data_IF_833946383841
#
_entry.id   IF_833946383841
#
_cell.length_a   1.000
_cell.length_b   1.000
_cell.length_c   1.000
_cell.angle_alpha   90.00
_cell.angle_beta   90.00
_cell.angle_gamma   90.00
#
_symmetry.space_group_name_H-M   'P 1'
#
loop_
_entity.id
_entity.type
_entity.pdbx_description
1 polymer ?
#
# COMPACT_ATOMS: atom_id res chain seq x y z
N UNK A 1 6.13 -4.02 -20.34
CA UNK A 1 5.85 -2.73 -20.79
C UNK A 1 6.08 -1.75 -21.51
N UNK A 2 5.32 -1.41 -22.53
CA UNK A 2 5.39 -0.23 -23.99
C UNK A 2 5.65 0.90 -23.18
N UNK A 3 4.37 1.38 -21.77
CA UNK A 3 4.72 2.34 -21.51
C UNK A 3 5.79 2.94 -20.22
N UNK A 4 6.03 3.81 -20.20
CA UNK A 4 6.69 4.15 -18.95
C UNK A 4 5.66 4.60 -17.50
N UNK A 5 5.95 3.94 -16.23
CA UNK A 5 4.57 4.43 -15.30
C UNK A 5 4.89 6.01 -15.04
N UNK A 6 4.92 7.23 -14.51
CA UNK A 6 4.90 8.29 -13.32
C UNK A 6 5.89 7.69 -12.29
N UNK A 7 5.00 6.71 -11.89
CA UNK A 7 5.45 5.98 -10.26
C UNK A 7 4.82 5.02 -10.40
N UNK A 8 6.30 3.56 -9.60
CA UNK A 8 5.51 2.37 -10.20
C UNK A 8 4.93 1.81 -8.50
N UNK A 9 3.58 1.03 -8.71
CA UNK A 9 3.12 0.86 -7.60
C UNK A 9 3.52 -0.30 -6.65
N UNK A 10 4.08 -0.29 -5.41
CA UNK A 10 4.44 -1.35 -4.63
C UNK A 10 3.87 -1.89 -3.41
N UNK A 11 2.87 -1.18 -2.92
CA UNK A 11 1.76 -1.51 -2.01
C UNK A 11 0.70 -0.45 -2.19
N UNK A 12 -0.55 -1.01 -2.84
CA UNK A 12 -1.58 -0.17 -2.75
C UNK A 12 -2.57 -0.83 -2.19
N UNK A 13 -2.75 -0.42 -1.30
CA UNK A 13 -4.28 -1.09 -0.43
C UNK A 13 -5.78 -0.45 0.15
N UNK A 14 -4.85 0.91 0.34
CA UNK A 14 -6.15 2.33 0.68
C UNK A 14 -5.27 3.37 0.74
N UNK A 15 -5.93 4.05 1.15
CA UNK A 15 -5.50 5.86 1.04
C UNK A 15 -4.39 5.84 1.45
N UNK A 16 -4.36 5.61 2.87
CA UNK A 16 -3.21 5.57 3.81
C UNK A 16 -2.34 4.35 3.90
N UNK A 17 -2.53 3.47 3.34
CA UNK A 17 -1.24 2.06 3.42
C UNK A 17 -1.31 2.01 1.52
N UNK A 18 -0.47 3.02 1.12
CA UNK A 18 -0.02 3.32 0.23
C UNK A 18 1.45 3.91 -0.21
N UNK A 19 2.15 2.78 -0.89
CA UNK A 19 3.62 3.06 -1.00
C UNK A 19 4.34 2.95 -2.76
N UNK A 20 5.13 3.68 -3.30
CA UNK A 20 5.13 3.91 -4.43
C UNK A 20 6.95 3.85 -5.30
N UNK A 21 7.09 3.59 -5.85
CA UNK A 21 8.65 4.44 -6.17
C UNK A 21 7.96 5.21 -7.34
N UNK A 22 8.75 6.69 -6.98
CA UNK A 22 8.71 7.53 -8.45
C UNK A 22 10.05 7.56 -9.01
N UNK A 23 10.47 6.88 -9.22
CA UNK A 23 11.36 6.59 -9.90
C UNK A 23 11.52 5.63 -11.07
N UNK A 24 12.47 5.17 -12.01
CA UNK A 24 12.18 4.32 -13.12
C UNK A 24 13.45 2.96 -12.81
N UNK A 25 13.98 3.65 -11.81
CA UNK A 25 14.73 2.88 -10.78
C UNK A 25 14.10 2.44 -9.29
N UNK A 26 13.99 1.59 -8.74
CA UNK A 26 13.96 1.27 -7.72
C UNK A 26 14.76 1.60 -6.66
N UNK A 27 15.96 1.68 -6.89
CA UNK A 27 17.58 2.19 -6.18
C UNK A 27 17.70 3.77 -6.32
N UNK A 28 16.87 4.69 -7.55
CA UNK A 28 17.39 6.06 -7.71
C UNK A 28 16.68 6.90 -6.16
N UNK A 29 15.54 6.43 -6.43
CA UNK A 29 14.94 7.19 -4.86
C UNK A 29 14.39 6.26 -3.80
N UNK A 30 13.68 7.04 -2.74
CA UNK A 30 12.64 6.33 -2.04
C UNK A 30 11.87 6.54 -2.48
N UNK A 31 11.40 5.21 -1.45
CA UNK A 31 9.67 4.71 -1.77
C UNK A 31 8.84 5.86 -1.00
N UNK A 32 7.66 6.71 -1.81
CA UNK A 32 6.97 7.60 -1.29
C UNK A 32 5.98 7.16 -1.00
N UNK A 33 4.95 7.80 -0.62
CA UNK A 33 3.33 7.93 -0.02
C UNK A 33 3.04 8.45 -1.52
N UNK A 34 1.31 8.50 -1.65
CA UNK A 34 1.28 9.07 -2.89
C UNK A 34 1.15 10.37 -2.57
N UNK A 35 1.07 11.19 -1.25
CA UNK A 35 0.91 12.67 -0.74
C UNK A 35 2.67 12.97 -1.02
N UNK A 36 3.62 12.17 -1.90
CA UNK A 36 4.86 12.20 -1.90
C UNK A 36 5.98 12.55 -1.28
N UNK A 37 5.36 12.14 0.34
CA UNK A 37 6.08 12.34 1.23
C UNK A 37 6.78 10.72 1.59
N UNK A 38 7.75 11.17 1.84
CA UNK A 38 9.11 9.57 1.81
C UNK A 38 8.32 8.36 2.78
N UNK A 39 7.99 7.60 2.19
CA UNK A 39 7.36 6.27 2.95
C UNK A 39 8.68 5.32 2.76
N UNK A 40 9.84 5.29 3.36
CA UNK A 40 11.36 4.46 2.89
C UNK A 40 11.24 3.17 3.11
N UNK A 41 11.12 1.85 2.02
CA UNK A 41 11.44 0.57 2.04
C UNK A 41 12.58 1.11 1.43
N UNK A 42 13.67 0.23 2.52
CA UNK A 42 15.01 -0.07 2.19
C UNK A 42 15.20 -1.92 1.59
N UNK A 43 16.26 -1.95 0.87
CA UNK A 43 15.89 -3.21 0.33
C UNK A 43 17.94 -3.85 0.23
N UNK A 44 18.16 -4.61 0.61
CA UNK A 44 19.80 -5.16 0.25
C UNK A 44 19.85 -6.96 0.20
N UNK A 45 20.57 -6.39 -0.57
CA UNK A 45 20.74 -8.11 -1.14
C UNK A 45 22.68 -8.35 -0.36
N UNK A 46 22.88 -9.12 0.30
CA UNK A 46 24.64 -10.05 0.43
C UNK A 46 25.08 -10.43 -0.41
N UNK A 47 25.71 -10.98 -1.52
CA UNK A 47 25.84 -12.03 -2.38
C UNK A 47 27.27 -12.14 -1.99
N UNK A 48 27.88 -13.59 -1.14
CA UNK A 48 29.28 -13.89 -1.14
C UNK A 48 29.86 -12.99 -0.20
N UNK A 49 28.94 -12.49 0.96
CA UNK A 49 29.81 -11.35 1.87
C UNK A 49 29.16 -9.98 1.13
N UNK A 50 29.23 -9.81 0.11
CA UNK A 50 29.52 -8.45 -0.30
C UNK A 50 27.88 -7.88 -0.92
N UNK A 51 27.29 -6.66 0.03
CA UNK A 51 26.15 -6.61 0.06
C UNK A 51 26.21 -5.01 -1.03
N UNK A 52 24.60 -5.71 -1.71
CA UNK A 52 24.23 -4.66 -2.99
C UNK A 52 22.46 -4.13 -2.39
N UNK A 53 22.33 -3.16 -2.90
CA UNK A 53 21.04 -2.25 -2.84
C UNK A 53 19.87 -2.71 -3.95
N UNK A 54 19.09 -3.42 -4.26
CA UNK A 54 18.04 -3.27 -4.87
C UNK A 54 16.56 -2.39 -4.74
N UNK A 55 16.82 -1.43 -3.62
CA UNK A 55 15.62 -0.60 -3.13
C UNK A 55 15.72 0.16 -2.02
N UNK A 56 15.50 1.68 -2.20
CA UNK A 56 15.95 2.75 -1.92
C UNK A 56 17.33 3.53 -2.50
N UNK A 57 17.12 4.61 -1.90
CA UNK A 57 18.74 6.03 -2.34
C UNK A 57 19.61 5.51 -1.46
N UNK A 58 20.70 5.95 -2.82
CA UNK A 58 21.96 5.59 -1.97
C UNK A 58 22.54 5.98 -0.49
N UNK A 59 23.37 6.08 0.01
CA UNK A 59 23.64 6.51 1.90
C UNK A 59 24.48 6.13 1.94
N UNK A 60 25.12 4.75 1.84
CA UNK A 60 26.48 4.23 2.29
C UNK A 60 27.44 3.64 1.81
N UNK A 61 27.97 4.65 0.18
CA UNK A 61 28.62 3.59 -0.93
C UNK A 61 27.99 2.29 -0.94
N UNK A 62 26.98 1.69 -0.86
CA UNK A 62 26.45 0.34 -0.73
C UNK A 62 26.00 0.29 -2.28
N UNK A 63 26.37 0.00 -3.14
CA UNK A 63 26.36 -0.33 -4.81
C UNK A 63 24.93 -1.02 -5.17
N UNK A 64 23.91 -0.38 -6.32
CA UNK A 64 22.68 -0.83 -6.71
C UNK A 64 23.40 -2.31 -7.43
N UNK A 65 22.35 -3.10 -7.57
CA UNK A 65 22.44 -4.21 -8.33
C UNK A 65 21.66 -3.37 -9.52
N UNK A 66 22.28 -4.08 -10.49
CA UNK A 66 21.96 -3.46 -12.33
C UNK A 66 19.89 -3.77 -12.02
N UNK A 67 19.02 -3.06 -12.24
CA UNK A 67 17.92 -3.67 -12.77
C UNK A 67 17.71 -3.53 -14.42
N UNK A 68 17.42 -4.76 -14.50
CA UNK A 68 17.69 -5.41 -15.58
C UNK A 68 16.53 -5.04 -16.53
N UNK A 69 15.01 -4.81 -15.49
CA UNK A 69 13.85 -4.49 -16.35
C UNK A 69 13.11 -4.50 -14.89
N UNK A 70 11.33 -3.29 -15.12
CA UNK A 70 10.57 -3.52 -14.71
C UNK A 70 9.29 -3.85 -15.64
N UNK A 71 7.95 -4.17 -15.10
CA UNK A 71 7.20 -4.42 -15.75
C UNK A 71 6.21 -4.60 -14.70
N UNK A 72 4.68 -3.85 -15.25
CA UNK A 72 3.50 -4.04 -13.88
C UNK A 72 2.02 -4.62 -15.00
N UNK A 73 1.73 -5.10 -13.94
CA UNK A 73 -0.27 -5.85 -14.04
C UNK A 73 -1.03 -5.30 -13.47
N UNK A 74 -2.29 -5.12 -13.65
CA UNK A 74 -3.29 -4.38 -12.36
C UNK A 74 -3.13 -5.52 -11.11
N UNK A 75 -2.45 -5.79 -10.59
CA UNK A 75 -1.96 -6.09 -9.07
C UNK A 75 -0.53 -5.92 -8.53
N UNK A 76 0.38 -6.51 -9.64
CA UNK A 76 2.02 -6.82 -9.65
C UNK A 76 2.71 -5.92 -9.80
N UNK A 77 3.09 -5.23 -9.51
CA UNK A 77 4.82 -4.51 -10.17
C UNK A 77 5.63 -5.74 -10.34
N UNK A 78 7.07 -5.98 -11.33
CA UNK A 78 7.91 -7.04 -11.67
C UNK A 78 9.05 -6.08 -11.63
N UNK A 79 10.09 -6.41 -10.83
CA UNK A 79 11.38 -6.25 -11.18
C UNK A 79 12.31 -6.94 -10.94
N UNK A 80 13.17 -7.34 -12.16
CA UNK A 80 14.59 -8.34 -12.33
C UNK A 80 15.93 -6.84 -12.46
N UNK A 81 16.92 -7.73 -11.46
CA UNK A 81 17.89 -7.48 -11.24
C UNK A 81 18.91 -8.65 -11.23
N UNK A 82 20.60 -7.96 -11.22
CA UNK A 82 21.44 -8.82 -11.57
C UNK A 82 22.80 -8.07 -11.07
N UNK A 83 23.03 -8.89 -9.82
CA UNK A 83 24.54 -8.67 -10.05
C UNK A 83 25.34 -9.90 -8.98
N UNK A 84 26.60 -9.91 -9.24
CA UNK A 84 27.78 -11.02 -9.06
C UNK A 84 27.34 -12.30 -9.44
N UNK A 85 26.94 -12.61 -10.61
CA UNK A 85 26.14 -14.08 -11.13
C UNK A 85 24.95 -14.24 -10.24
N UNK A 86 24.37 -13.45 -9.54
CA UNK A 86 23.05 -13.87 -9.26
C UNK A 86 22.34 -12.95 -9.66
N UNK A 87 20.49 -13.34 -10.31
CA UNK A 87 19.44 -12.33 -10.34
C UNK A 87 18.49 -12.68 -9.58
N UNK A 88 18.07 -11.35 -9.12
CA UNK A 88 16.56 -11.55 -8.08
C UNK A 88 15.52 -11.19 -8.81
N UNK A 89 14.34 -11.85 -8.76
CA UNK A 89 13.13 -11.50 -9.53
C UNK A 89 12.32 -10.64 -8.04
N UNK A 90 11.91 -9.55 -8.12
CA UNK A 90 11.23 -9.12 -7.09
C UNK A 90 9.58 -8.84 -7.65
N UNK A 91 8.59 -9.61 -6.89
CA UNK A 91 6.85 -9.50 -7.13
C UNK A 91 6.69 -8.64 -5.80
N UNK A 92 6.12 -7.51 -6.16
CA UNK A 92 5.20 -6.81 -5.34
C UNK A 92 3.74 -6.80 -5.37
N UNK A 93 2.98 -7.44 -4.98
CA UNK A 93 1.61 -7.65 -5.11
C UNK A 93 0.40 -7.51 -3.56
N UNK A 94 -0.16 -6.47 -4.01
CA UNK A 94 -1.38 -5.74 -3.57
C UNK A 94 -2.86 -6.20 -4.08
N UNK A 95 -3.44 -7.52 -3.79
CA UNK A 95 -4.76 -8.32 -3.97
C UNK A 95 -5.89 -7.63 -3.88
N UNK A 96 -5.62 -6.12 -4.27
CA UNK A 96 -7.41 -5.61 -4.31
C UNK A 96 -8.16 -6.07 -5.14
N UNK A 97 -8.86 -7.06 -5.08
CA UNK A 97 -10.15 -7.74 -6.06
C UNK A 97 -10.92 -7.57 -5.77
N UNK A 98 -12.01 -6.81 -7.01
CA UNK A 98 -13.20 -5.61 -6.17
C UNK A 98 -14.25 -6.76 -6.62
N UNK A 99 -14.43 -7.81 -7.19
CA UNK A 99 -14.95 -8.66 -7.41
C UNK A 99 -15.30 -9.64 -5.83
N UNK A 100 -14.90 -9.30 -4.80
CA UNK A 100 -14.52 -10.06 -3.62
C UNK A 100 -14.08 -8.94 -2.33
N UNK A 101 -15.13 -8.65 -1.76
CA UNK A 101 -14.73 -7.23 -0.27
C UNK A 101 -13.56 -7.98 0.75
N UNK A 102 -13.65 -9.08 0.55
CA UNK A 102 -12.41 -9.98 1.58
C UNK A 102 -11.13 -9.21 1.55
N UNK A 103 -10.74 -9.73 0.13
CA UNK A 103 -9.33 -9.32 -0.49
C UNK A 103 -9.35 -7.98 -0.95
N UNK A 104 -10.42 -7.49 -1.29
CA UNK A 104 -10.43 -5.68 -1.51
C UNK A 104 -10.07 -5.09 -0.28
N UNK A 105 -10.14 -5.59 1.12
CA UNK A 105 -9.98 -5.25 1.86
C UNK A 105 -9.14 -5.50 2.87
N UNK A 106 -8.65 -7.07 2.59
CA UNK A 106 -7.28 -7.45 3.08
C UNK A 106 -6.13 -6.18 3.64
N UNK A 107 -5.79 -5.78 5.05
CA UNK A 107 -4.43 -5.44 4.58
C UNK A 107 -3.12 -5.44 4.35
N UNK A 108 -3.54 -6.44 3.25
CA UNK A 108 -2.15 -7.09 3.39
C UNK A 108 -1.47 -7.09 1.83
N UNK A 109 -0.32 -6.65 1.59
CA UNK A 109 0.34 -7.03 0.25
C UNK A 109 1.69 -7.76 0.51
N UNK A 110 2.02 -8.00 -0.63
CA UNK A 110 3.35 -8.96 -0.47
C UNK A 110 5.07 -8.74 -1.27
N UNK A 111 5.41 -9.24 -0.71
CA UNK A 111 7.11 -9.05 -1.52
C UNK A 111 7.62 -10.63 -2.22
N UNK A 112 7.28 -11.52 -2.95
CA UNK A 112 8.33 -12.30 -3.33
C UNK A 112 9.84 -11.93 -3.94
N UNK A 113 10.39 -12.39 -3.19
CA UNK A 113 12.05 -12.27 -4.13
C UNK A 113 12.46 -13.62 -4.97
N UNK A 114 12.80 -13.57 -5.55
CA UNK A 114 13.13 -15.09 -6.41
C UNK A 114 14.62 -15.00 -6.56
N UNK A 115 15.33 -16.38 -6.52
CA UNK A 115 16.76 -16.17 -6.86
C UNK A 115 16.88 -17.16 -7.80
N UNK A 116 17.49 -16.72 -9.05
CA UNK A 116 18.48 -17.80 -9.67
C UNK A 116 19.63 -17.30 -10.14
N UNK A 117 20.41 -18.37 -10.24
CA UNK A 117 22.26 -18.42 -10.18
C UNK A 117 22.46 -18.32 -11.80
N UNK A 118 23.00 -17.39 -12.72
CA UNK A 118 23.03 -17.13 -14.16
C UNK A 118 24.66 -17.34 -14.12
N UNK A 119 25.26 -17.41 -13.64
CA UNK A 119 26.83 -17.85 -13.82
C UNK A 119 27.51 -19.24 -13.74
N UNK A 120 26.36 -20.39 -13.20
CA UNK A 120 26.93 -21.60 -13.06
C UNK A 120 26.79 -21.87 -11.93
N UNK A 121 27.76 -20.73 -10.38
CA UNK A 121 28.25 -21.27 -9.72
C UNK A 121 27.58 -21.12 -8.39
N UNK A 122 28.04 -21.43 -7.07
CA UNK A 122 27.29 -21.74 -6.11
C UNK A 122 27.71 -19.92 -5.21
N UNK A 123 26.34 -19.36 -5.01
CA UNK A 123 26.29 -18.39 -4.25
C UNK A 123 25.32 -18.15 -3.03
N UNK A 124 25.70 -17.90 -1.69
CA UNK A 124 24.93 -17.34 -0.48
C UNK A 124 24.25 -15.85 -0.77
N UNK A 125 23.29 -15.97 -0.60
CA UNK A 125 22.78 -15.03 -0.48
C UNK A 125 21.56 -14.79 0.56
N UNK A 126 22.02 -13.57 1.37
CA UNK A 126 21.24 -12.65 2.44
C UNK A 126 20.36 -11.96 1.67
N UNK A 127 18.89 -11.58 1.78
CA UNK A 127 18.15 -10.29 1.49
C UNK A 127 17.49 -9.69 3.12
N UNK A 128 17.85 -8.47 2.61
CA UNK A 128 17.43 -7.52 4.41
C UNK A 128 16.35 -6.88 3.89
N UNK A 129 15.23 -6.57 3.94
CA UNK A 129 14.72 -5.72 3.67
C UNK A 129 13.91 -4.77 5.40
N UNK A 130 14.04 -3.25 5.46
CA UNK A 130 13.99 -2.03 6.49
C UNK A 130 13.29 -1.24 6.40
N UNK A 131 11.73 -0.95 6.94
CA UNK A 131 10.89 -0.50 6.78
C UNK A 131 10.77 1.01 7.88
N UNK A 132 10.83 2.01 7.11
CA UNK A 132 11.06 2.94 8.53
C UNK A 132 9.80 3.86 8.83
N UNK A 133 9.61 4.34 9.84
CA UNK A 133 8.77 4.81 10.78
C UNK A 133 7.73 5.87 10.38
N UNK A 134 8.22 6.25 9.05
CA UNK A 134 7.22 7.34 7.87
C UNK A 134 5.77 6.60 7.56
N UNK A 135 6.15 5.34 7.91
CA UNK A 135 4.69 4.15 7.41
C UNK A 135 3.77 4.41 8.27
N UNK A 136 3.90 5.03 9.87
CA UNK A 136 3.04 4.76 11.09
C UNK A 136 2.87 6.49 11.66
N UNK A 137 2.85 7.31 10.79
CA UNK A 137 3.34 8.83 10.73
C UNK A 137 3.02 9.57 10.23
N UNK A 138 1.97 11.51 10.35
CA UNK A 138 2.07 12.11 9.32
C UNK A 138 3.31 12.98 8.92
N UNK A 139 4.16 13.61 9.79
CA UNK A 139 5.31 13.87 10.04
C UNK A 139 6.26 13.06 10.73
N UNK A 140 7.57 12.72 10.00
CA UNK A 140 8.80 12.87 11.24
C UNK A 140 8.82 13.23 11.97
N UNK A 141 9.05 13.14 13.14
CA UNK A 141 9.41 14.01 14.66
C UNK A 141 7.18 13.85 15.24
N UNK A 142 5.95 13.77 14.74
CA UNK A 142 5.23 14.07 15.38
C UNK A 142 5.00 13.45 16.76
N UNK A 143 5.19 12.09 16.53
CA UNK A 143 4.68 11.34 17.51
C UNK A 143 6.53 10.59 18.03
N UNK A 144 6.30 9.82 18.77
CA UNK A 144 7.52 8.76 19.16
C UNK A 144 6.68 7.17 18.39
N UNK A 145 7.55 6.50 17.73
CA UNK A 145 7.44 5.36 17.04
C UNK A 145 7.88 4.54 17.89
N UNK A 146 6.91 3.37 18.26
CA UNK A 146 7.64 2.45 19.20
C UNK A 146 7.54 1.43 18.22
N UNK A 147 7.93 0.17 18.51
CA UNK A 147 8.59 -1.11 17.72
C UNK A 147 8.56 -2.65 18.60
N UNK A 148 7.89 -3.43 18.07
CA UNK A 148 8.16 -4.68 18.91
C UNK A 148 8.15 -6.12 17.71
N UNK A 149 8.96 -6.98 18.36
CA UNK A 149 8.82 -8.36 17.46
C UNK A 149 8.13 -9.15 18.51
N UNK A 150 7.30 -9.58 17.36
CA UNK A 150 5.76 -10.25 17.98
C UNK A 150 6.11 -11.83 18.29
N UNK A 151 5.48 -12.40 19.25
CA UNK A 151 5.57 -13.80 19.49
C UNK A 151 5.71 -14.90 18.06
N UNK A 152 6.28 -15.59 17.65
CA UNK A 152 6.07 -16.49 16.43
C UNK A 152 4.74 -16.93 16.24
N UNK A 153 3.91 -17.05 15.35
CA UNK A 153 2.91 -17.48 15.15
C UNK A 153 3.21 -18.77 14.17
N UNK A 154 3.17 -20.26 14.55
CA UNK A 154 3.52 -20.97 13.48
C UNK A 154 4.80 -20.70 12.75
N UNK A 155 5.51 -20.69 11.85
CA UNK A 155 6.46 -20.47 11.17
C UNK A 155 6.30 -18.81 10.73
N UNK A 156 5.48 -18.14 11.18
CA UNK A 156 5.75 -16.53 10.67
C UNK A 156 6.50 -15.54 11.87
N UNK A 157 7.35 -15.00 11.56
CA UNK A 157 7.79 -13.96 12.59
C UNK A 157 8.10 -12.63 12.28
N UNK A 158 7.43 -12.18 12.77
CA UNK A 158 7.01 -10.60 12.88
C UNK A 158 7.45 -10.13 13.49
N UNK A 159 7.28 -8.67 13.19
CA UNK A 159 7.68 -7.19 14.03
C UNK A 159 6.86 -6.08 13.73
N UNK A 160 6.55 -5.20 14.45
CA UNK A 160 5.61 -4.38 14.47
C UNK A 160 5.96 -2.67 15.25
N UNK A 161 5.12 -1.66 14.33
CA UNK A 161 5.53 -0.18 14.77
C UNK A 161 4.66 0.68 14.62
N UNK A 162 4.04 1.00 15.55
CA UNK A 162 3.00 2.52 15.65
C UNK A 162 3.40 4.05 16.15
N UNK A 163 2.59 4.68 16.15
CA UNK A 163 2.74 5.89 17.27
C UNK A 163 2.25 5.81 18.58
N UNK A 164 3.00 6.10 19.11
CA UNK A 164 2.74 5.83 20.55
C UNK A 164 1.73 6.39 21.29
N UNK A 165 1.01 7.48 20.52
CA UNK A 165 -0.42 8.19 20.74
C UNK A 165 -1.46 7.92 20.49
N UNK A 166 -1.60 7.16 19.28
CA UNK A 166 -2.66 6.00 18.91
C UNK A 166 -4.38 7.28 18.76
N UNK A 167 -3.98 8.21 18.02
CA UNK A 167 -5.04 9.08 17.73
C UNK A 167 -6.02 8.56 17.05
N UNK A 168 -6.61 7.85 17.00
CA UNK A 168 -7.66 6.73 16.24
C UNK A 168 -8.62 8.41 15.72
N UNK A 169 -8.27 8.39 14.61
CA UNK A 169 -9.70 9.28 13.63
C UNK A 169 -9.55 10.63 14.54
N UNK A 170 -9.02 11.58 14.71
CA UNK A 170 -8.70 12.75 15.23
C UNK A 170 -8.24 13.44 13.96
N UNK A 171 -7.63 13.41 12.99
CA UNK A 171 -7.16 14.23 12.36
C UNK A 171 -7.64 14.70 10.66
N UNK A 172 -7.91 14.95 9.78
CA UNK A 172 -7.99 15.30 8.91
C UNK A 172 -7.74 16.99 7.99
N UNK A 173 -6.41 16.36 6.93
CA UNK A 173 -6.45 17.13 6.04
C UNK A 173 -6.20 16.82 4.65
N UNK A 174 -6.03 17.41 3.60
CA UNK A 174 -5.26 17.38 2.14
C UNK A 174 -4.51 16.05 2.37
N UNK A 175 -3.07 16.54 2.34
CA UNK A 175 -2.24 15.76 2.54
C UNK A 175 -1.89 14.36 3.97
N UNK A 176 -2.48 14.57 4.79
CA UNK A 176 -2.44 13.69 5.81
C UNK A 176 -2.46 12.38 5.79
N UNK A 177 -1.33 12.15 6.06
CA UNK A 177 -1.18 10.73 5.94
C UNK A 177 -1.39 9.99 7.62
N UNK A 178 -1.43 8.32 7.74
CA UNK A 178 -1.91 8.21 9.25
C UNK A 178 -1.10 8.19 10.33
N UNK A 179 -1.85 8.40 11.49
CA UNK A 179 -0.80 8.18 12.53
C UNK A 179 -1.37 7.59 14.11
N UNK A 180 -2.72 6.54 13.20
CA UNK A 180 -2.69 5.66 14.26
C UNK A 180 -2.30 4.04 13.84
N UNK A 181 -2.73 2.90 14.37
CA UNK A 181 -2.80 1.82 13.89
C UNK A 181 -1.32 1.14 14.21
N UNK A 182 -1.08 0.04 13.30
CA UNK A 182 0.30 -0.46 13.22
C UNK A 182 0.75 -0.96 11.88
N UNK A 183 2.25 -0.83 11.33
CA UNK A 183 2.81 -1.82 10.57
C UNK A 183 3.16 -2.87 11.02
N UNK A 184 2.54 -3.88 10.26
CA UNK A 184 3.64 -5.25 10.39
C UNK A 184 4.95 -5.71 8.84
N UNK A 185 5.72 -5.69 9.65
CA UNK A 185 6.40 -6.89 8.40
C UNK A 185 6.82 -8.18 8.83
N UNK A 186 6.43 -8.92 8.15
CA UNK A 186 6.63 -10.60 8.48
C UNK A 186 7.48 -11.79 7.32
N UNK A 187 7.54 -12.58 7.46
CA UNK A 187 8.40 -13.50 6.96
C UNK A 187 7.65 -14.81 7.33
N UNK A 188 7.82 -16.25 6.39
CA UNK A 188 7.54 -17.30 7.01
C UNK A 188 8.85 -17.83 6.82
N UNK A 189 10.07 -17.21 5.95
CA UNK A 189 11.22 -18.05 5.89
C UNK A 189 11.62 -18.86 7.18
N UNK A 190 12.68 -19.69 6.87
CA UNK A 190 12.94 -20.44 7.68
C UNK A 190 13.69 -19.67 8.53
N UNK A 191 14.69 -19.61 9.66
CA UNK A 191 15.67 -19.15 9.87
C UNK A 191 15.88 -17.78 10.10
N UNK A 192 14.78 -17.01 9.46
CA UNK A 192 14.65 -15.46 9.50
C UNK A 192 14.94 -14.71 10.26
N UNK A 193 15.56 -13.49 10.71
CA UNK A 193 15.96 -12.36 11.81
C UNK A 193 14.91 -11.45 11.56
N UNK A 194 13.97 -11.02 12.12
CA UNK A 194 13.20 -9.90 12.45
C UNK A 194 13.77 -8.97 13.65
N UNK A 195 13.49 -7.71 13.36
CA UNK A 195 14.03 -6.92 15.01
C UNK A 195 13.84 -5.57 14.48
N UNK A 196 14.34 -4.73 15.03
CA UNK A 196 13.98 -3.33 15.50
C UNK A 196 15.55 -2.60 15.44
N UNK A 197 15.70 -1.27 14.50
CA UNK A 197 16.90 -0.60 14.18
C UNK A 197 16.83 0.75 14.39
N UNK A 198 17.93 1.64 14.69
CA UNK A 198 18.05 2.89 14.72
C UNK A 198 18.50 3.23 13.65
N UNK A 199 18.57 4.17 12.43
CA UNK A 199 19.00 4.64 11.36
C UNK A 199 18.78 6.00 11.13
N UNK A 200 20.01 6.89 10.84
CA UNK A 200 19.75 8.17 10.34
C UNK A 200 19.54 8.42 8.88
N UNK A 201 18.44 9.08 8.15
CA UNK A 201 18.24 8.72 6.80
C UNK A 201 17.82 10.66 6.62
N UNK A 202 18.85 11.08 5.40
CA UNK A 202 18.58 12.10 4.60
C UNK A 202 17.13 11.78 3.65
N UNK A 203 15.90 12.28 3.91
CA UNK A 203 14.50 12.30 2.70
C UNK A 203 14.58 13.76 2.50
N UNK A 204 13.92 13.88 1.83
CA UNK A 204 13.32 14.84 0.91
C UNK A 204 11.57 15.24 1.43
N UNK A 205 11.47 16.15 1.93
CA UNK A 205 10.20 16.63 2.35
C UNK A 205 9.60 17.72 1.15
N UNK A 206 8.78 17.65 0.79
CA UNK A 206 7.80 18.16 -0.78
C UNK A 206 7.78 19.80 -0.64
N UNK A 207 7.69 20.39 1.01
CA UNK A 207 7.54 21.58 1.08
C UNK A 207 8.85 22.50 1.73
N UNK A 208 9.93 21.86 2.05
CA UNK A 208 11.09 21.96 2.94
C UNK A 208 12.20 21.64 1.77
N UNK A 209 13.16 22.56 1.96
CA UNK A 209 14.81 22.56 1.16
C UNK A 209 15.56 23.28 2.36
N UNK A 210 16.46 22.47 2.86
CA UNK A 210 17.66 21.46 2.47
C UNK A 210 16.82 20.19 2.69
N UNK A 211 16.97 18.89 1.98
CA UNK A 211 16.99 17.68 2.71
C UNK A 211 16.92 17.57 4.28
N UNK A 212 16.20 16.78 4.89
CA UNK A 212 16.31 16.84 6.60
C UNK A 212 17.04 15.67 6.77
N UNK A 213 17.59 15.66 8.07
CA UNK A 213 17.90 14.59 8.74
C UNK A 213 17.37 13.92 9.86
N UNK A 214 17.14 12.78 10.22
CA UNK A 214 16.58 12.16 11.40
C UNK A 214 16.73 10.99 11.57
N UNK A 215 17.08 10.65 12.44
CA UNK A 215 16.90 9.48 13.22
C UNK A 215 15.77 9.13 13.18
N UNK A 216 15.35 8.05 13.12
CA UNK A 216 14.11 6.87 12.68
C UNK A 216 14.12 5.49 13.08
N UNK A 217 13.11 5.40 13.73
CA UNK A 217 12.86 3.86 13.49
C UNK A 217 12.63 2.88 12.60
N UNK A 218 13.02 1.61 12.79
CA UNK A 218 13.24 0.57 11.13
C UNK A 218 12.49 -0.41 11.86
N UNK A 219 11.99 -1.05 11.14
CA UNK A 219 11.71 -2.80 11.74
C UNK A 219 12.03 -3.61 10.05
N UNK A 220 12.74 -4.55 10.53
CA UNK A 220 13.25 -5.35 9.60
C UNK A 220 12.74 -6.34 9.38
N UNK A 221 13.54 -7.17 8.45
CA UNK A 221 13.16 -8.61 8.10
C UNK A 221 14.99 -8.88 7.27
N UNK A 222 15.57 -10.52 7.74
CA UNK A 222 16.28 -10.18 6.80
C UNK A 222 15.99 -11.98 6.95
N UNK A 223 16.77 -12.72 5.66
CA UNK A 223 16.21 -13.96 5.42
C UNK A 223 17.79 -14.64 4.67
N UNK A 224 18.05 -15.94 4.93
CA UNK A 224 19.05 -16.67 4.13
C UNK A 224 18.19 -17.13 2.92
N UNK A 225 18.45 -16.59 1.88
CA UNK A 225 17.55 -16.77 0.40
C UNK A 225 17.63 -17.94 0.15
N UNK A 226 16.82 -18.97 0.12
CA UNK A 226 17.00 -20.07 -0.62
C UNK A 226 16.73 -19.62 -2.46
N UNK A 227 15.17 -20.52 -2.96
CA UNK A 227 14.75 -20.51 -4.04
C UNK A 227 14.28 -18.84 -4.11
N UNK A 228 13.29 -19.10 -2.94
CA UNK A 228 12.65 -17.69 -3.12
C UNK A 228 12.24 -17.42 -1.74
N UNK A 229 11.84 -16.17 -0.78
CA UNK A 229 11.16 -15.66 0.04
C UNK A 229 10.07 -14.70 0.06
N UNK A 230 8.93 -14.79 0.70
CA UNK A 230 7.49 -14.41 0.76
C UNK A 230 7.82 -13.48 2.23
N UNK A 231 7.30 -11.67 1.75
CA UNK A 231 7.42 -10.89 3.07
C UNK A 231 6.36 -10.48 2.84
N UNK A 232 5.78 -10.08 3.47
CA UNK A 232 4.30 -9.44 3.63
C UNK A 232 4.23 -8.11 4.82
N UNK A 233 3.63 -7.08 3.95
CA UNK A 233 3.51 -5.76 4.47
C UNK A 233 2.26 -5.92 5.09
N UNK A 234 1.50 -5.06 6.15
CA UNK A 234 0.42 -5.10 6.22
C UNK A 234 -0.03 -3.76 7.36
N UNK A 235 -1.04 -3.33 7.44
CA UNK A 235 -1.42 -2.10 8.67
C UNK A 235 -2.48 -2.35 8.89
N UNK A 236 -2.49 -2.43 10.63
CA UNK A 236 -4.23 -2.58 11.11
C UNK A 236 -4.25 -1.18 11.96
N UNK A 237 -4.92 -0.14 10.74
CA UNK A 237 -6.04 1.08 11.64
C UNK A 237 -6.97 0.90 12.58
N UNK A 238 -7.05 -0.33 12.92
CA UNK A 238 -8.18 -0.62 14.17
C UNK A 238 -9.52 0.05 13.34
N UNK A 239 -10.04 1.14 13.53
CA UNK A 239 -11.08 2.04 13.12
C UNK A 239 -10.68 2.44 11.69
N UNK A 240 -11.07 2.98 10.51
CA UNK A 240 -10.89 3.44 9.56
C UNK A 240 -11.91 4.48 8.97
N UNK A 241 -12.53 4.49 9.52
CA UNK A 241 -13.61 5.81 9.18
C UNK A 241 -14.29 6.20 10.24
N UNK A 242 -14.54 7.78 10.07
CA UNK A 242 -15.69 8.38 11.02
C UNK A 242 -16.81 8.55 10.19
N UNK A 243 -18.21 7.86 10.41
CA UNK A 243 -19.21 8.33 9.41
C UNK A 243 -20.54 8.41 10.41
N UNK A 244 -21.14 10.05 10.25
CA UNK A 244 -21.77 10.57 10.98
C UNK A 244 -21.63 10.31 12.31
N UNK A 245 -20.53 10.51 12.80
CA UNK A 245 -19.87 10.84 14.29
C UNK A 245 -19.89 8.72 15.16
N UNK A 246 -19.95 7.95 14.19
CA UNK A 246 -20.16 6.55 14.51
C UNK A 246 -18.32 6.15 13.72
N UNK A 247 -17.99 5.72 14.76
CA UNK A 247 -16.06 5.52 14.15
C UNK A 247 -16.72 3.70 13.51
N UNK A 248 -16.23 3.58 12.12
CA UNK A 248 -16.61 2.22 11.49
C UNK A 248 -14.96 1.75 10.91
N UNK A 249 -15.06 0.01 11.44
CA UNK A 249 -14.12 -0.86 11.15
C UNK A 249 -14.22 -0.94 9.23
N UNK A 250 -13.07 -1.40 8.75
CA UNK A 250 -13.17 -1.66 7.51
C UNK A 250 -13.87 -3.18 7.35
N UNK A 251 -14.20 -3.63 6.38
CA UNK A 251 -14.80 -5.03 5.99
C UNK A 251 -13.92 -5.85 6.62
N UNK A 252 -12.70 -6.63 6.37
CA UNK A 252 -11.76 -7.32 6.83
C UNK A 252 -12.03 -7.48 8.52
N UNK A 253 -12.13 -6.31 9.30
CA UNK A 253 -12.17 -6.27 10.60
C UNK A 253 -13.43 -6.31 11.32
N UNK A 254 -14.64 -6.13 10.63
CA UNK A 254 -15.92 -5.97 11.14
C UNK A 254 -16.29 -7.03 11.75
N UNK A 255 -16.36 -7.93 12.18
CA UNK A 255 -16.39 -8.96 12.88
C UNK A 255 -15.30 -9.41 14.35
N UNK A 256 -14.48 -8.63 14.16
CA UNK A 256 -13.24 -8.20 15.29
C UNK A 256 -11.96 -9.51 14.59
N UNK A 257 -11.73 -9.33 13.38
CA UNK A 257 -10.89 -10.17 13.43
C UNK A 257 -9.43 -9.60 13.43
N UNK A 258 -8.44 -10.22 13.72
CA UNK A 258 -7.20 -9.94 14.48
C UNK A 258 -5.71 -10.37 13.58
N UNK A 259 -5.16 -8.56 13.07
CA UNK A 259 -4.03 -9.10 12.12
C UNK A 259 -3.39 -9.84 11.73
N UNK A 260 -2.52 -10.42 13.32
CA UNK A 260 -1.59 -11.52 13.47
C UNK A 260 -2.32 -13.00 12.46
N UNK A 261 -3.49 -13.12 12.83
CA UNK A 261 -4.05 -14.07 12.21
C UNK A 261 -4.36 -13.76 10.98
N UNK A 262 -4.81 -12.79 10.58
CA UNK A 262 -5.00 -11.82 8.82
C UNK A 262 -3.31 -12.63 8.07
N UNK A 263 -3.06 -12.22 9.01
CA UNK A 263 -1.44 -12.31 8.11
C UNK A 263 -0.76 -13.48 7.97
N UNK A 264 -1.65 -14.70 9.28
CA UNK A 264 -1.36 -15.84 9.05
C UNK A 264 -2.03 -16.60 7.54
N UNK A 265 -3.82 -16.19 7.73
CA UNK A 265 -4.39 -16.60 6.27
C UNK A 265 -3.59 -15.87 5.13
N UNK A 266 -3.02 -15.26 4.81
CA UNK A 266 -2.43 -14.24 4.05
C UNK A 266 -1.39 -15.19 3.19
N UNK A 267 -0.47 -15.68 4.52
CA UNK A 267 0.43 -16.53 4.44
C UNK A 267 -0.04 -18.17 3.58
N UNK A 268 -1.08 -18.48 4.25
CA UNK A 268 -1.91 -19.75 4.30
C UNK A 268 -2.30 -19.86 2.67
N UNK A 269 -2.84 -18.88 2.22
CA UNK A 269 -3.43 -18.46 0.89
C UNK A 269 -3.17 -17.85 -0.40
N UNK A 270 -1.28 -17.13 0.16
CA UNK A 270 -0.31 -16.72 -1.35
C UNK A 270 -1.15 -17.34 -2.54
N UNK A 271 -0.61 -18.64 -2.74
CA UNK A 271 -0.97 -18.81 -3.92
C UNK A 271 -2.03 -19.06 -4.54
N UNK A 272 -3.08 -18.92 -3.96
CA UNK A 272 -4.39 -19.41 -4.92
C UNK A 272 -4.52 -17.62 -4.88
N UNK A 273 -4.56 -16.42 -4.37
CA UNK A 273 -4.48 -15.00 -4.26
C UNK A 273 -4.11 -14.74 -5.67
N UNK A 274 -2.73 -14.74 -5.47
CA UNK A 274 -1.71 -14.69 -6.49
C UNK A 274 -2.27 -15.17 -8.26
N UNK A 275 -2.79 -16.74 -7.73
CA UNK A 275 -3.61 -17.27 -9.29
C UNK A 275 -4.89 -16.21 -9.54
N UNK A 276 -5.71 -15.67 -8.98
CA UNK A 276 -7.11 -15.19 -8.37
C UNK A 276 -6.37 -13.82 -9.26
N UNK A 277 -5.32 -12.95 -8.57
CA UNK A 277 -4.71 -11.71 -9.06
C UNK A 277 -4.62 -11.93 -11.06
N UNK A 278 -3.57 -12.59 -10.61
CA UNK A 278 -3.10 -12.81 -12.73
C UNK A 278 -4.42 -13.07 -13.38
N UNK A 279 -5.55 -14.24 -13.09
CA UNK A 279 -6.48 -14.59 -13.73
C UNK A 279 -7.17 -13.18 -14.22
N UNK A 280 -7.36 -12.48 -12.95
CA UNK A 280 -7.96 -10.98 -12.96
C UNK A 280 -7.28 -10.30 -14.44
N UNK A 281 -6.16 -9.88 -14.22
CA UNK A 281 -5.03 -8.78 -15.08
C UNK A 281 -4.93 -9.66 -16.34
N UNK A 282 -4.71 -10.68 -16.71
CA UNK A 282 -5.10 -11.42 -17.94
C UNK A 282 -6.28 -11.22 -18.61
N UNK A 283 -7.27 -11.32 -17.94
CA UNK A 283 -8.79 -11.00 -18.22
C UNK A 283 -9.03 -9.01 -18.75
N UNK A 284 -8.58 -8.77 -17.93
CA UNK A 284 -8.46 -6.89 -17.87
C UNK A 284 -7.58 -6.69 -19.29
N UNK A 285 -6.38 -6.95 -19.15
CA UNK A 285 -5.91 -6.70 -20.16
C UNK A 285 -6.11 -7.41 -21.47
N UNK A 286 -6.31 -7.99 -21.38
CA UNK A 286 -6.74 -8.89 -23.00
C UNK A 286 -8.40 -8.13 -23.45
N UNK A 287 -8.92 -7.68 -22.58
CA UNK A 287 -10.13 -6.79 -23.41
C UNK A 287 -10.12 -5.17 -23.26
N UNK A 288 -8.76 -4.56 -22.36
CA UNK A 288 -8.12 -3.30 -22.65
C UNK A 288 -7.60 -3.56 -23.85
N UNK A 289 -6.51 -4.54 -24.34
CA UNK A 289 -6.54 -4.54 -25.81
C UNK A 289 -7.47 -5.10 -26.61
N UNK A 290 -8.59 -5.64 -26.45
CA UNK A 290 -9.73 -5.55 -27.76
C UNK A 290 -10.26 -4.42 -28.03
N UNK A 291 -10.77 -3.37 -27.13
CA UNK A 291 -10.97 -2.27 -26.71
C UNK A 291 -10.08 -0.78 -27.45
N UNK A 292 -8.65 -1.24 -27.02
CA UNK A 292 -8.06 0.07 -27.94
C UNK A 292 -6.16 -0.21 -27.96
N UNK A 293 -5.76 -1.83 -27.35
CA UNK A 293 -4.71 -2.11 -27.71
C UNK A 293 -3.54 -1.80 -26.24
N UNK A 294 -2.49 -2.35 -26.78
CA UNK A 294 -1.46 -2.73 -25.99
C UNK A 294 -1.45 -1.68 -24.85
N UNK A 295 -0.85 -0.10 -25.59
CA UNK A 295 -0.37 0.57 -24.87
C UNK A 295 -2.13 1.17 -24.11
N UNK A 296 -3.12 1.00 -24.60
CA UNK A 296 -4.48 1.21 -23.77
C UNK A 296 -4.77 0.42 -22.54
N UNK A 297 -4.67 -1.27 -23.00
CA UNK A 297 -4.28 -2.20 -21.26
C UNK A 297 -3.55 -1.82 -20.03
N UNK A 298 -1.99 -1.45 -21.01
CA UNK A 298 -1.17 -1.10 -19.63
C UNK A 298 -1.58 0.36 -18.72
N UNK A 299 -1.75 1.37 -19.63
CA UNK A 299 -3.06 1.94 -18.87
C UNK A 299 -4.05 2.14 -18.33
N UNK A 300 -4.49 1.54 -18.19
CA UNK A 300 -5.82 1.31 -17.57
C UNK A 300 -5.40 -0.15 -16.72
N UNK A 301 -4.45 -1.01 -16.65
CA UNK A 301 -3.59 -1.07 -15.33
C UNK A 301 -3.36 -0.53 -14.50
N UNK A 302 -2.55 0.28 -15.13
CA UNK A 302 -1.97 1.53 -13.87
C UNK A 302 -3.28 2.17 -13.31
N UNK A 303 -4.28 2.99 -14.05
CA UNK A 303 -5.34 3.90 -13.86
C UNK A 303 -6.04 2.89 -12.61
N UNK A 304 -6.63 1.00 -12.70
CA UNK A 304 -6.78 0.20 -11.90
C UNK A 304 -6.36 0.34 -10.44
N UNK A 305 -4.90 0.22 -10.34
CA UNK A 305 -4.22 0.33 -9.37
C UNK A 305 -4.50 1.81 -8.28
N UNK A 306 -4.33 3.03 -9.01
CA UNK A 306 -4.66 4.39 -8.66
C UNK A 306 -6.38 4.39 -8.31
N UNK A 307 -7.25 3.80 -9.20
CA UNK A 307 -8.27 4.08 -8.64
C UNK A 307 -8.85 3.37 -7.02
N UNK A 308 -8.45 2.32 -7.00
CA UNK A 308 -9.30 1.14 -6.11
C UNK A 308 -8.05 1.29 -4.83
N UNK A 309 -7.22 2.16 -4.82
CA UNK A 309 -6.11 2.35 -3.75
C UNK A 309 -6.61 3.60 -2.86
N UNK A 310 -7.20 4.67 -4.19
CA UNK A 310 -8.09 5.76 -3.47
C UNK A 310 -8.94 5.98 -2.53
N UNK A 311 -9.45 4.43 -2.90
CA UNK A 311 -10.95 4.42 -1.42
C UNK A 311 -10.86 3.36 -0.31
N UNK A 312 -11.53 3.47 0.48
CA UNK A 312 -11.65 2.28 1.91
C UNK A 312 -12.99 1.74 1.64
N UNK A 313 -12.91 0.75 2.06
CA UNK A 313 -14.34 -0.15 2.25
C UNK A 313 -14.73 -0.16 3.79
N UNK A 314 -15.51 0.16 4.30
CA UNK A 314 -16.45 0.19 5.21
C UNK A 314 -17.88 -0.40 5.30
N UNK A 315 -18.88 -0.91 6.21
CA UNK A 315 -19.60 -1.21 6.30
C UNK A 315 -20.65 -0.41 7.60
N UNK A 316 -21.97 0.14 7.06
CA UNK A 316 -22.47 1.00 7.95
C UNK A 316 -23.23 0.55 8.68
N UNK A 317 -23.87 1.20 9.94
CA UNK A 317 -24.55 0.52 11.13
C UNK A 317 -25.98 -0.57 10.30
N UNK A 318 -26.04 -0.53 9.04
CA UNK A 318 -27.53 -1.64 8.52
C UNK A 318 -26.47 -2.57 7.95
N UNK A 319 -24.66 -2.58 8.03
CA UNK A 319 -24.71 -3.53 7.22
C UNK A 319 -24.37 -3.07 5.91
N UNK A 320 -24.36 -2.12 5.26
CA UNK A 320 -24.75 -1.26 3.86
C UNK A 320 -22.92 -1.08 3.52
N UNK A 321 -22.47 -1.39 2.47
CA UNK A 321 -21.08 -0.91 2.08
C UNK A 321 -21.02 0.42 1.74
N UNK A 322 -19.98 0.95 2.37
CA UNK A 322 -19.60 2.70 2.10
C UNK A 322 -18.48 2.34 1.31
N UNK A 323 -18.10 2.67 0.34
CA UNK A 323 -17.11 2.88 -0.67
C UNK A 323 -16.32 4.42 -0.81
N UNK A 324 -15.41 4.78 0.13
CA UNK A 324 -15.24 5.93 0.03
C UNK A 324 -13.58 6.34 -0.22
N UNK A 325 -13.68 7.23 -1.26
CA UNK A 325 -13.09 7.76 -2.39
C UNK A 325 -12.11 9.56 -1.00
N UNK A 326 -10.67 9.22 -0.60
CA UNK A 326 -9.57 10.31 -0.71
C UNK A 326 -9.74 11.11 -1.89
N UNK A 327 -10.05 12.54 -1.96
CA UNK A 327 -9.34 13.34 -2.67
C UNK A 327 -7.86 13.94 -2.52
N UNK A 328 -6.75 14.01 -4.03
CA UNK A 328 -5.79 14.53 -3.29
C UNK A 328 -5.21 15.90 -3.78
N UNK A 329 -4.93 16.77 -3.28
CA UNK A 329 -4.41 18.21 -3.00
C UNK A 329 -5.21 19.18 -3.74
N UNK A 330 -6.57 18.91 -3.01
CA UNK A 330 -7.81 19.42 -3.47
C UNK A 330 -8.75 18.93 -1.93
N UNK A 331 -8.15 19.79 -0.94
CA UNK A 331 -8.85 19.87 0.43
C UNK A 331 -8.68 18.43 1.46
N UNK A 332 -8.79 17.58 0.30
CA UNK A 332 -8.86 15.75 1.26
C UNK A 332 -10.22 15.41 1.11
N UNK A 333 -11.23 15.73 0.30
CA UNK A 333 -12.77 15.74 0.77
C UNK A 333 -12.73 14.01 0.40
N UNK A 334 -13.70 13.76 0.94
CA UNK A 334 -14.19 12.45 1.18
C UNK A 334 -15.34 12.24 0.32
N UNK A 335 -15.30 11.18 -0.45
CA UNK A 335 -16.60 11.00 -1.43
C UNK A 335 -17.18 11.89 -2.00
N UNK A 336 -16.12 12.51 -2.70
CA UNK A 336 -16.44 13.94 -3.68
C UNK A 336 -17.04 13.28 -4.92
N UNK A 337 -18.49 13.91 -5.18
CA UNK A 337 -18.86 13.51 -6.52
C UNK A 337 -18.66 13.61 -7.99
N UNK A 338 -17.78 14.83 -8.25
CA UNK A 338 -16.77 14.87 -9.38
C UNK A 338 -15.66 13.90 -9.81
N UNK A 339 -14.60 13.87 -8.34
CA UNK A 339 -13.88 12.41 -8.49
C UNK A 339 -14.83 10.84 -8.44
N UNK A 340 -15.78 10.89 -8.12
CA UNK A 340 -16.60 9.92 -8.34
C UNK A 340 -17.01 9.18 -9.79
N UNK A 341 -17.73 10.30 -10.25
CA UNK A 341 -18.20 10.30 -11.33
C UNK A 341 -17.32 9.76 -12.84
N UNK A 342 -15.94 10.33 -13.01
CA UNK A 342 -15.22 9.43 -13.44
C UNK A 342 -14.56 8.38 -12.84
N UNK A 343 -14.79 7.75 -12.02
CA UNK A 343 -14.00 6.55 -11.46
C UNK A 343 -15.43 5.54 -11.74
N UNK A 344 -16.56 5.82 -12.06
CA UNK A 344 -17.73 5.25 -11.71
C UNK A 344 -17.53 3.69 -13.05
N UNK A 345 -17.36 4.20 -14.45
CA UNK A 345 -16.86 2.71 -15.23
C UNK A 345 -16.35 1.63 -14.68
N UNK A 346 -15.15 1.89 -14.17
CA UNK A 346 -14.56 1.39 -13.49
C UNK A 346 -15.45 -0.05 -12.41
N UNK A 347 -16.18 0.77 -12.13
CA UNK A 347 -16.73 0.08 -10.52
C UNK A 347 -17.96 -0.80 -11.41
N UNK A 348 -18.79 0.06 -12.29
CA UNK A 348 -20.02 -0.53 -12.99
C UNK A 348 -19.82 -1.86 -13.36
N UNK A 349 -18.76 -2.09 -14.20
CA UNK A 349 -17.77 -3.18 -14.84
C UNK A 349 -17.55 -3.80 -13.79
N UNK A 350 -16.89 -3.82 -12.83
CA UNK A 350 -16.48 -4.81 -11.83
C UNK A 350 -17.26 -5.57 -10.65
N UNK A 351 -18.24 -4.46 -9.93
CA UNK A 351 -18.67 -4.73 -9.12
C UNK A 351 -19.83 -3.46 -8.66
N UNK A 352 -20.88 -3.24 -9.22
CA UNK A 352 -22.07 -2.12 -9.28
C UNK A 352 -22.26 -1.80 -7.79
N UNK A 353 -22.39 -2.69 -6.58
CA UNK A 353 -22.37 -2.49 -4.68
C UNK A 353 -21.25 -1.28 -4.42
N UNK A 354 -20.35 -1.05 -5.26
CA UNK A 354 -19.48 -0.39 -4.96
C UNK A 354 -19.62 1.14 -5.39
N UNK A 355 -20.44 1.03 -6.80
CA UNK A 355 -21.27 2.63 -7.12
C UNK A 355 -21.77 2.80 -6.06
N UNK A 356 -22.65 2.11 -5.65
CA UNK A 356 -23.90 2.54 -4.36
C UNK A 356 -22.76 3.14 -3.22
N UNK A 357 -21.95 2.50 -2.87
CA UNK A 357 -21.39 2.47 -1.63
C UNK A 357 -20.51 3.85 -1.94
N UNK A 358 -19.83 4.72 -3.28
CA UNK A 358 -19.30 5.75 -3.28
C UNK A 358 -20.27 6.96 -2.93
N UNK A 359 -21.90 6.41 -3.56
CA UNK A 359 -23.21 7.54 -3.14
C UNK A 359 -23.64 7.43 -2.75
N UNK A 360 -23.50 6.47 -1.24
CA UNK A 360 -24.66 6.66 -0.08
C UNK A 360 -24.24 7.55 0.83
N UNK A 361 -23.31 7.52 1.01
CA UNK A 361 -22.45 9.45 1.92
C UNK A 361 -22.97 10.16 1.64
N UNK A 362 -23.04 10.50 0.06
CA UNK A 362 -23.29 11.57 -0.78
C UNK A 362 -24.82 12.38 -0.51
N UNK A 363 -25.61 10.79 -0.76
CA UNK A 363 -26.94 10.97 -0.65
C UNK A 363 -27.55 11.24 1.13
N UNK A 364 -26.63 10.82 2.05
CA UNK A 364 -27.08 10.99 3.12
C UNK A 364 -26.74 12.14 4.04
N UNK A 365 -25.79 12.96 2.80
CA UNK A 365 -25.89 14.64 3.78
C UNK A 365 -27.27 14.95 2.83
N UNK A 366 -27.11 14.85 1.47
CA UNK A 366 -28.19 15.64 0.77
C UNK A 366 -29.82 15.16 1.41
N UNK A 367 -29.74 13.92 2.09
CA UNK A 367 -31.22 13.62 2.79
C UNK A 367 -31.47 14.62 4.17
N UNK A 368 -29.86 15.35 4.49
CA UNK A 368 -30.18 16.22 5.72
C UNK A 368 -30.82 17.42 5.72
N UNK A 369 -31.66 17.31 6.82
CA UNK A 369 -32.43 18.70 7.13
C UNK A 369 -31.71 20.08 6.47
N UNK A 370 -30.09 20.28 6.85
CA UNK A 370 -29.21 21.63 6.51
C UNK A 370 -29.45 21.52 5.38
N UNK A 371 -28.53 20.25 4.60
CA UNK A 371 -28.91 20.31 2.90
C UNK A 371 -30.32 20.73 2.80
N UNK A 372 -31.19 19.79 2.49
CA UNK A 372 -32.46 20.07 2.01
C UNK A 372 -33.31 21.50 1.87
N UNK A 373 -32.63 22.32 3.20
CA UNK A 373 -33.45 23.53 3.50
C UNK A 373 -32.92 24.52 3.00
N UNK A 374 -31.74 24.35 2.41
CA UNK A 374 -30.95 25.74 1.37
C UNK A 374 -30.35 25.16 0.39
N UNK A 375 -30.13 24.08 -0.78
CA UNK A 375 -29.54 23.45 -1.59
C UNK A 375 -30.59 22.76 -2.33
N UNK A 376 -30.66 23.17 -3.50
CA UNK A 376 -31.69 22.32 -4.53
C UNK A 376 -30.84 21.53 -5.60
N UNK A 377 -29.21 21.49 -5.18
CA UNK A 377 -28.38 20.54 -6.22
C UNK A 377 -27.36 19.74 -5.50
N UNK A 378 -26.86 18.75 -5.21
CA UNK A 378 -26.25 17.49 -4.76
C UNK A 378 -24.62 18.38 -4.11
N UNK A 379 -24.28 17.84 -2.89
CA UNK A 379 -23.38 18.30 -2.09
C UNK A 379 -22.44 17.30 -2.88
N UNK A 380 -20.66 18.41 -2.54
CA UNK A 380 -20.00 18.06 -3.49
C UNK A 380 -19.19 16.63 -2.87
N UNK A 381 -19.34 16.71 -1.79
CA UNK A 381 -18.46 15.87 -0.77
C UNK A 381 -19.19 15.18 0.61
N UNK A 382 -18.72 14.61 0.96
CA UNK A 382 -19.56 13.89 2.31
C UNK A 382 -18.56 14.49 3.73
N UNK A 383 -17.42 15.01 3.66
CA UNK A 383 -16.82 15.43 4.80
C UNK A 383 -15.26 15.74 4.06
N UNK A 384 -14.01 15.24 4.81
CA UNK A 384 -12.61 15.21 4.83
C UNK A 384 -12.72 14.42 5.43
N UNK A 385 -11.55 13.52 4.38
CA UNK A 385 -11.15 12.11 5.01
C UNK A 385 -10.03 12.17 6.06
N UNK A 386 -10.72 11.07 7.41
CA UNK A 386 -11.21 10.04 7.41
C UNK A 386 -12.72 10.31 7.54
N UNK A 387 -13.07 11.40 7.79
CA UNK A 387 -13.95 11.70 8.85
C UNK A 387 -15.36 12.60 7.89
N UNK A 388 -16.19 11.60 8.00
CA UNK A 388 -17.53 12.07 7.05
C UNK A 388 -18.64 12.26 7.78
N UNK A 389 -18.72 13.78 8.43
CA UNK A 389 -19.85 14.10 9.39
C UNK A 389 -20.86 15.16 8.46
N UNK A 390 -20.19 15.39 7.14
CA UNK A 390 -21.70 16.19 6.47
C UNK A 390 -20.62 17.13 5.50
N UNK A 391 -20.83 17.99 4.13
CA UNK A 391 -20.13 18.78 3.46
C UNK A 391 -19.07 19.76 4.06
N UNK A 392 -17.92 19.36 3.33
CA UNK A 392 -16.79 20.63 4.12
C UNK A 392 -16.59 21.46 3.26
N UNK A 393 -16.38 21.12 1.43
CA UNK A 393 -15.85 21.92 0.40
C UNK A 393 -16.54 23.59 0.40
#
# INVERSE_FOLDING_TARGET
MQLRAPAYPLITVDPFFSVWSPADRLTDVDTAHWTGYTNAILGTAEIDGKTYRFMGKERDGVPAMEQVSVDMDAFTTTYVYEAAGVRLTLLFTSPILPDDFYYLTRPVSYLEIKKEIVDGHKHTVKVKLACAEQLCVDRVGDDTVTAEVLPENGKIKTVKMGSDKQDVLAYEADDARINWGYFYLSTNAPEAVVGVEKKTLSFVTLREHPDVEAEMTFVTAEVNLGSSALFTFAYDDGYSIQYFHQNLKSYWNRDGADIVDEIGHAFADYKRVLGRCRAFADRMFIDAVRAGGEKYAELLELAFRQTVAAHKLVLDENGEVLWISKECYSNGCAATVDVSYPSIPLFLLYNPELVKGMMRPVYRVARSDFWKSRFDFAPHDAGRYPILNGQMY
#
